data_IF_283685137082
#
_entry.id   IF_283685137082
#
_cell.length_a   1.000
_cell.length_b   1.000
_cell.length_c   1.000
_cell.angle_alpha   90.00
_cell.angle_beta   90.00
_cell.angle_gamma   90.00
#
_symmetry.space_group_name_H-M   'P 1'
#
loop_
_entity.id
_entity.type
_entity.pdbx_description
1 polymer ?
#
# COMPACT_ATOMS: atom_id res chain seq x y z
N UNK A 1 7.35 16.11 -12.92
CA UNK A 1 5.80 15.48 -12.99
C UNK A 1 5.61 15.19 -14.36
N UNK A 2 5.12 13.96 -14.63
CA UNK A 2 4.94 12.96 -15.92
C UNK A 2 3.56 12.57 -15.68
N UNK A 3 2.48 12.89 -17.01
CA UNK A 3 1.36 12.03 -17.35
C UNK A 3 2.42 10.20 -18.00
N UNK A 4 1.78 9.05 -17.33
CA UNK A 4 2.01 8.19 -17.72
C UNK A 4 0.80 7.81 -18.91
N UNK A 5 2.07 7.17 -19.99
CA UNK A 5 1.05 7.37 -21.21
C UNK A 5 0.41 5.36 -20.78
N UNK A 6 -0.48 4.93 -21.64
CA UNK A 6 -1.04 3.71 -21.34
C UNK A 6 0.30 2.46 -21.49
N UNK A 7 0.89 2.47 -22.23
CA UNK A 7 2.29 1.35 -21.99
C UNK A 7 2.70 1.18 -20.95
N UNK A 8 3.61 2.66 -20.61
CA UNK A 8 4.27 2.95 -19.45
C UNK A 8 3.34 2.40 -18.14
N UNK A 9 1.97 2.59 -18.11
CA UNK A 9 1.32 2.11 -17.02
C UNK A 9 1.29 1.19 -17.09
N UNK A 10 0.71 -0.18 -18.11
CA UNK A 10 0.76 -1.71 -18.61
C UNK A 10 2.14 -2.00 -17.98
N UNK A 11 3.25 -1.67 -18.07
CA UNK A 11 4.58 -2.34 -18.06
C UNK A 11 4.63 -2.33 -16.46
N UNK A 12 3.96 -1.07 -15.79
CA UNK A 12 4.14 -0.92 -14.36
C UNK A 12 3.29 -2.31 -13.74
N UNK A 13 2.13 -1.97 -13.96
CA UNK A 13 1.38 -3.32 -13.65
C UNK A 13 1.89 -4.81 -13.74
N UNK A 14 2.30 -4.59 -14.81
CA UNK A 14 2.84 -5.99 -14.81
C UNK A 14 4.03 -6.49 -14.01
N UNK A 15 5.11 -5.54 -13.62
CA UNK A 15 5.65 -5.95 -12.76
C UNK A 15 5.44 -6.14 -11.03
N UNK A 16 4.43 -5.12 -10.90
CA UNK A 16 3.52 -5.19 -9.92
C UNK A 16 2.67 -6.77 -9.58
N UNK A 17 1.91 -7.17 -10.72
CA UNK A 17 1.59 -8.95 -10.62
C UNK A 17 2.42 -9.78 -10.64
N UNK A 18 3.30 -9.80 -11.46
CA UNK A 18 4.47 -10.59 -11.21
C UNK A 18 5.12 -10.58 -9.77
N UNK A 19 5.48 -9.46 -9.48
CA UNK A 19 6.33 -9.47 -7.84
C UNK A 19 5.16 -9.35 -6.78
N UNK A 20 3.92 -8.97 -6.43
CA UNK A 20 3.11 -9.60 -5.97
C UNK A 20 2.34 -10.82 -5.83
N UNK A 21 2.21 -11.72 -6.56
CA UNK A 21 1.49 -12.51 -7.47
C UNK A 21 -0.17 -12.30 -7.99
N UNK A 22 -0.54 -11.21 -8.24
CA UNK A 22 -1.45 -10.74 -7.80
C UNK A 22 -2.41 -10.64 -9.61
N UNK A 23 -3.38 -10.27 -9.57
CA UNK A 23 -4.21 -9.76 -11.15
C UNK A 23 -4.76 -8.38 -10.64
N UNK A 24 -4.83 -7.58 -11.99
CA UNK A 24 -5.13 -5.86 -11.78
C UNK A 24 -5.66 -5.66 -13.10
N UNK A 25 -7.16 -5.34 -13.06
CA UNK A 25 -8.31 -5.25 -14.17
C UNK A 25 -7.56 -3.85 -14.41
N UNK A 26 -7.12 -4.27 -15.85
CA UNK A 26 -6.74 -3.28 -16.89
C UNK A 26 -7.50 -1.93 -17.37
N UNK A 27 -9.20 -2.60 -17.30
CA UNK A 27 -9.67 -2.03 -17.44
C UNK A 27 -9.77 -0.22 -16.57
N UNK A 28 -8.97 -0.23 -15.39
CA UNK A 28 -9.04 0.55 -14.63
C UNK A 28 -8.00 2.04 -15.46
N UNK A 29 -7.13 1.60 -16.35
CA UNK A 29 -6.16 2.52 -17.12
C UNK A 29 -6.71 3.19 -18.47
N UNK A 30 -8.23 2.73 -18.64
CA UNK A 30 -9.18 3.52 -19.40
C UNK A 30 -9.68 3.85 -18.45
N UNK A 31 -10.30 4.58 -17.63
CA UNK A 31 -11.35 5.20 -16.75
C UNK A 31 -10.27 6.15 -15.78
N UNK A 32 -9.21 5.84 -15.59
CA UNK A 32 -8.35 6.72 -14.70
C UNK A 32 -7.23 7.58 -15.61
N UNK A 33 -6.60 8.53 -15.05
CA UNK A 33 -5.09 9.38 -15.68
C UNK A 33 -4.18 8.99 -14.52
N UNK A 34 -3.11 8.24 -14.80
CA UNK A 34 -1.90 8.03 -14.20
C UNK A 34 -0.50 9.10 -14.05
N UNK A 35 0.04 9.98 -13.14
CA UNK A 35 1.07 10.87 -13.44
C UNK A 35 1.78 10.40 -11.98
N UNK A 36 3.11 10.61 -12.54
CA UNK A 36 4.24 10.14 -11.64
C UNK A 36 5.02 11.74 -11.44
N UNK A 37 5.48 11.86 -9.94
CA UNK A 37 5.87 12.98 -9.76
C UNK A 37 7.00 12.37 -8.59
N UNK A 38 8.37 12.74 -8.95
CA UNK A 38 9.14 11.98 -8.27
C UNK A 38 9.16 10.48 -8.48
N UNK A 39 9.39 9.62 -6.96
CA UNK A 39 9.19 8.25 -7.13
C UNK A 39 7.51 7.86 -6.79
N UNK A 40 6.72 8.44 -6.87
CA UNK A 40 5.47 8.38 -6.49
C UNK A 40 4.54 8.47 -7.25
N UNK A 41 3.25 7.54 -7.70
CA UNK A 41 2.14 7.33 -8.94
C UNK A 41 0.84 8.03 -8.03
N UNK A 42 0.09 8.45 -8.72
CA UNK A 42 -0.89 9.30 -8.59
C UNK A 42 -2.10 8.92 -9.63
N UNK A 43 -3.12 8.50 -9.15
CA UNK A 43 -4.47 8.10 -9.66
C UNK A 43 -5.21 9.28 -9.78
N UNK A 44 -5.68 9.77 -11.04
CA UNK A 44 -6.82 10.82 -11.00
C UNK A 44 -7.97 10.17 -12.24
N UNK A 45 -9.12 11.07 -11.81
CA UNK A 45 -10.69 11.14 -12.76
C UNK A 45 -9.72 11.33 -14.35
N UNK A 46 -10.63 10.84 -15.38
CA UNK A 46 -10.24 10.82 -16.59
C UNK A 46 -10.48 12.48 -16.84
N UNK A 47 -11.92 12.83 -16.41
CA UNK A 47 -12.03 14.32 -16.91
C UNK A 47 -11.75 15.49 -15.65
N UNK A 48 -10.32 15.01 -15.04
CA UNK A 48 -9.68 15.86 -14.35
C UNK A 48 -9.16 16.95 -15.00
N UNK A 49 -8.53 18.59 -14.66
CA UNK A 49 -8.12 19.18 -15.74
C UNK A 49 -6.58 19.39 -15.97
N UNK A 50 -6.22 19.60 -17.57
CA UNK A 50 -4.79 19.18 -17.70
C UNK A 50 -3.74 20.28 -17.38
N UNK A 51 -4.69 21.61 -16.48
CA UNK A 51 -3.20 22.54 -15.78
C UNK A 51 -2.80 22.53 -14.92
N UNK A 52 -2.16 20.88 -14.53
CA UNK A 52 -1.88 20.29 -13.19
C UNK A 52 -0.74 21.26 -12.96
N UNK A 53 -0.28 22.01 -11.65
CA UNK A 53 1.21 21.59 -11.00
C UNK A 53 1.34 20.95 -10.24
N UNK A 54 2.38 20.61 -9.86
CA UNK A 54 2.87 19.89 -8.72
C UNK A 54 2.09 19.51 -7.34
N UNK A 55 1.45 20.91 -7.21
CA UNK A 55 0.96 21.18 -5.75
C UNK A 55 -0.57 20.88 -5.85
N UNK A 56 -1.20 20.97 -7.23
CA UNK A 56 -2.53 19.94 -7.41
C UNK A 56 -2.25 18.64 -7.28
N UNK A 57 -1.49 18.30 -8.01
CA UNK A 57 -1.41 16.58 -7.96
C UNK A 57 -1.16 15.68 -6.44
N UNK A 58 -0.56 16.81 -5.73
CA UNK A 58 -0.21 16.38 -3.90
C UNK A 58 -1.57 16.50 -3.35
N UNK A 59 -2.21 17.28 -3.66
CA UNK A 59 -3.07 17.89 -3.42
C UNK A 59 -4.32 16.59 -3.28
N UNK A 60 -4.99 16.65 -4.41
CA UNK A 60 -5.82 16.10 -5.16
C UNK A 60 -5.92 14.75 -6.01
N UNK A 61 -4.76 14.24 -6.38
CA UNK A 61 -4.20 13.11 -6.75
C UNK A 61 -4.58 12.05 -5.27
N UNK A 62 -5.17 10.49 -5.87
CA UNK A 62 -4.94 9.46 -5.22
C UNK A 62 -3.63 9.14 -5.41
N UNK A 63 -2.56 8.68 -4.27
CA UNK A 63 -1.22 8.68 -4.45
C UNK A 63 -2.24 7.01 -3.91
N UNK A 64 -1.20 6.16 -5.39
CA UNK A 64 -1.86 4.90 -5.31
C UNK A 64 0.26 3.53 -5.18
N UNK A 65 0.98 4.52 -5.82
CA UNK A 65 2.51 3.28 -6.00
C UNK A 65 3.37 4.47 -5.64
N UNK A 66 4.40 3.81 -4.90
CA UNK A 66 5.71 4.10 -4.51
C UNK A 66 6.28 3.15 -5.66
N UNK A 67 7.57 3.99 -6.05
CA UNK A 67 9.05 3.40 -6.72
C UNK A 67 9.83 3.29 -5.60
N UNK A 68 10.37 2.35 -5.15
CA UNK A 68 10.94 2.05 -4.64
C UNK A 68 12.32 1.76 -4.82
N UNK A 69 13.77 1.67 -4.09
CA UNK A 69 14.98 1.44 -4.79
C UNK A 69 14.97 -0.57 -6.36
N UNK A 70 15.85 -0.32 -6.85
CA UNK A 70 15.66 -1.01 -8.04
C UNK A 70 14.95 -1.52 -8.43
N UNK A 71 13.65 0.19 -8.52
CA UNK A 71 12.60 -0.40 -9.88
C UNK A 71 11.29 -1.33 -8.96
N UNK A 72 11.73 -1.33 -7.60
CA UNK A 72 10.43 -2.56 -7.07
C UNK A 72 9.48 -1.68 -6.89
N UNK A 73 8.16 -1.75 -7.27
CA UNK A 73 6.46 -0.78 -6.77
C UNK A 73 6.02 -1.45 -5.77
N UNK A 74 6.18 -0.55 -4.99
CA UNK A 74 4.99 -0.93 -3.56
C UNK A 74 4.17 -0.03 -3.48
N UNK A 75 2.58 -1.10 -3.10
CA UNK A 75 1.65 0.00 -2.76
C UNK A 75 1.46 1.38 -1.48
N UNK A 76 1.07 2.31 -1.89
CA UNK A 76 0.49 3.01 -0.74
C UNK A 76 -0.61 2.21 -0.06
N UNK A 77 -1.24 2.60 1.06
CA UNK A 77 -2.59 2.25 1.57
C UNK A 77 -3.69 2.30 0.53
N UNK A 78 -4.17 3.29 0.09
CA UNK A 78 -4.85 3.38 -0.55
C UNK A 78 -4.62 2.27 -1.95
N UNK A 79 -3.55 1.85 -2.66
CA UNK A 79 -2.99 1.82 -3.97
C UNK A 79 -3.23 -0.02 -3.70
N UNK A 80 -2.92 -0.58 -2.10
CA UNK A 80 -3.18 -1.95 -1.73
C UNK A 80 -4.74 -2.28 -1.14
N UNK A 81 -5.56 -1.18 -0.63
CA UNK A 81 -6.98 -1.73 -1.15
C UNK A 81 -7.72 -1.58 -2.46
N UNK A 82 -6.92 -0.99 -3.39
CA UNK A 82 -7.60 -0.98 -4.89
C UNK A 82 -7.01 -2.36 -5.45
N UNK A 83 -5.62 -2.28 -5.71
CA UNK A 83 -5.49 -3.03 -6.45
C UNK A 83 -4.47 -4.98 -5.47
N UNK A 84 -4.38 -4.41 -4.29
CA UNK A 84 -3.85 -5.69 -3.65
C UNK A 84 -5.01 -6.76 -3.09
N UNK A 85 -6.30 -6.67 -3.62
CA UNK A 85 -7.22 -7.47 -2.89
C UNK A 85 -7.26 -9.13 -3.24
N UNK A 86 -6.83 -8.92 -4.91
CA UNK A 86 -6.28 -10.45 -4.97
C UNK A 86 -4.88 -10.56 -5.12
N UNK A 87 -4.10 -10.07 -4.32
CA UNK A 87 -2.39 -10.85 -3.80
C UNK A 87 -2.64 -11.94 -2.59
N UNK A 88 -1.77 -12.49 -3.70
CA UNK A 88 -1.34 -14.14 -2.76
C UNK A 88 -0.13 -14.15 -2.06
N UNK A 89 0.82 -12.70 -2.16
CA UNK A 89 1.56 -12.31 -1.58
C UNK A 89 1.16 -11.47 -0.61
N UNK A 90 0.43 -11.98 0.73
CA UNK A 90 0.06 -11.39 1.53
C UNK A 90 0.86 -12.09 2.65
N UNK A 91 0.00 -11.27 4.21
CA UNK A 91 0.26 -11.86 5.67
C UNK A 91 -0.83 -11.26 5.99
N UNK A 92 -0.92 -12.19 7.01
CA UNK A 92 -2.65 -12.09 7.85
C UNK A 92 -1.91 -11.43 9.24
N UNK A 93 -2.63 -10.12 9.73
CA UNK A 93 -1.43 -9.58 10.88
C UNK A 93 -3.21 -8.72 11.33
N UNK A 94 -3.46 -8.68 12.44
CA UNK A 94 -4.82 -7.85 13.73
C UNK A 94 -4.55 -6.88 12.97
N UNK A 95 -5.28 -5.98 12.68
CA UNK A 95 -5.30 -4.20 12.59
C UNK A 95 -4.81 -3.34 13.34
N UNK A 96 -4.87 -4.20 14.78
CA UNK A 96 -4.52 -3.80 16.21
C UNK A 96 -3.13 -3.46 16.53
N UNK A 97 -2.46 -4.76 15.87
CA UNK A 97 -0.81 -4.52 15.29
C UNK A 97 -0.34 -3.58 14.49
N UNK A 98 -1.41 -3.02 13.75
CA UNK A 98 -0.77 -2.36 12.75
C UNK A 98 -1.09 -1.01 12.61
N UNK A 99 -2.37 -0.31 13.51
CA UNK A 99 -2.41 0.68 13.60
C UNK A 99 -2.60 1.18 15.02
N UNK A 100 -2.78 0.76 16.08
CA UNK A 100 -2.48 0.88 17.56
C UNK A 100 -1.14 0.66 17.51
N UNK A 101 -0.23 -0.49 17.75
CA UNK A 101 1.70 -0.43 18.07
C UNK A 101 1.73 0.48 17.49
N UNK A 102 3.04 1.75 17.95
CA UNK A 102 3.73 2.78 17.74
C UNK A 102 4.96 1.80 17.96
N UNK A 103 5.61 2.46 16.34
CA UNK A 103 7.14 1.89 16.18
C UNK A 103 7.66 0.68 16.49
N UNK A 104 6.64 -0.49 17.00
CA UNK A 104 7.53 -1.71 17.28
C UNK A 104 7.46 -2.92 16.35
N UNK A 105 8.35 -3.18 15.55
CA UNK A 105 9.33 -4.09 15.12
C UNK A 105 8.25 -5.42 15.23
N UNK A 106 7.62 -5.62 14.62
CA UNK A 106 6.19 -6.85 14.51
C UNK A 106 7.34 -8.12 14.42
N UNK A 107 7.75 -8.70 15.07
CA UNK A 107 8.22 -10.10 14.78
C UNK A 107 6.86 -11.03 14.72
N UNK A 108 7.09 -11.84 12.77
CA UNK A 108 6.07 -12.57 12.49
C UNK A 108 6.63 -13.98 13.41
N UNK A 109 5.06 -14.69 13.24
CA UNK A 109 5.45 -16.27 13.46
C UNK A 109 5.77 -17.24 12.64
N UNK A 110 5.77 -17.08 11.39
CA UNK A 110 5.67 -17.60 10.14
C UNK A 110 7.15 -17.53 9.45
N UNK A 111 8.08 -17.87 9.12
CA UNK A 111 9.22 -17.37 8.14
C UNK A 111 8.44 -16.96 6.93
N UNK A 112 8.97 -15.68 6.71
CA UNK A 112 8.64 -14.75 5.75
C UNK A 112 9.91 -14.42 4.77
N UNK A 113 10.04 -14.68 3.14
CA UNK A 113 10.97 -14.13 2.74
C UNK A 113 10.67 -12.26 2.64
N UNK A 114 12.32 -12.02 2.59
CA UNK A 114 12.90 -10.16 2.26
C UNK A 114 11.85 -9.89 1.41
N UNK A 115 10.99 -8.73 2.13
CA UNK A 115 10.22 -8.25 0.38
C UNK A 115 9.01 -7.80 1.26
N UNK A 116 7.92 -7.10 -0.12
CA UNK A 116 7.01 -6.54 0.21
C UNK A 116 5.79 -7.26 0.20
N UNK A 117 4.79 -7.37 1.03
CA UNK A 117 3.93 -7.82 1.11
C UNK A 117 2.64 -6.92 1.45
N UNK A 118 1.06 -7.52 1.08
CA UNK A 118 -0.11 -7.03 1.38
C UNK A 118 -0.31 -7.85 3.09
N UNK A 119 -0.32 -6.71 4.19
CA UNK A 119 -1.38 -6.82 5.35
C UNK A 119 -2.57 -7.25 4.81
N UNK A 120 -3.31 -8.62 5.62
CA UNK A 120 -4.66 -8.11 5.33
C UNK A 120 -5.08 -8.73 7.00
N UNK A 121 -6.31 -8.41 7.19
CA UNK A 121 -7.20 -9.08 8.49
C UNK A 121 -8.66 -9.80 8.09
N UNK A 122 -8.23 -10.80 8.20
CA UNK A 122 -9.32 -11.34 7.21
C UNK A 122 -9.86 -10.89 5.91
N UNK A 123 -10.87 -10.31 5.50
CA UNK A 123 -11.28 -9.51 4.38
C UNK A 123 -10.66 -8.04 4.01
N UNK A 124 -10.05 -7.47 5.31
CA UNK A 124 -10.00 -6.25 5.70
C UNK A 124 -8.36 -6.36 4.56
N UNK A 125 -8.32 -5.56 3.35
CA UNK A 125 -7.06 -5.19 3.01
C UNK A 125 -6.60 -4.04 3.65
N UNK A 126 -5.40 -3.78 4.46
CA UNK A 126 -4.65 -2.91 5.69
C UNK A 126 -3.56 -1.89 4.54
N UNK A 127 -2.95 -2.78 4.44
CA UNK A 127 -1.70 -1.97 3.85
C UNK A 127 -0.86 -2.67 3.05
N UNK A 128 0.54 -2.14 2.47
CA UNK A 128 1.41 -2.74 2.01
C UNK A 128 2.15 -2.82 2.71
N UNK A 129 3.16 -3.69 3.72
CA UNK A 129 4.16 -3.80 4.34
C UNK A 129 5.49 -4.32 3.96
N UNK A 130 6.58 -4.55 4.70
CA UNK A 130 8.05 -4.58 4.35
C UNK A 130 8.22 -5.53 5.36
N UNK A 131 8.73 -7.02 5.01
CA UNK A 131 9.51 -7.88 5.85
C UNK A 131 10.92 -8.24 5.90
N UNK A 132 11.54 -8.36 6.39
CA UNK A 132 12.74 -7.78 6.43
C UNK A 132 13.73 -8.97 7.87
N UNK A 133 14.07 -10.23 7.57
CA UNK A 133 14.69 -10.68 8.73
C UNK A 133 13.60 -11.27 9.52
N UNK A 134 12.27 -11.57 8.99
CA UNK A 134 10.84 -12.29 9.71
C UNK A 134 10.32 -10.84 10.48
N UNK A 135 11.12 -10.11 10.52
CA UNK A 135 10.37 -8.30 11.53
C UNK A 135 9.59 -7.57 10.35
N UNK A 136 8.44 -7.35 10.48
CA UNK A 136 7.50 -6.25 9.73
C UNK A 136 7.70 -5.06 10.13
N UNK A 137 7.53 -4.10 8.89
CA UNK A 137 7.83 -2.84 9.05
C UNK A 137 6.21 -2.24 8.42
N UNK A 138 5.64 -1.34 8.65
CA UNK A 138 4.74 -0.78 8.24
C UNK A 138 5.35 0.77 7.28
N UNK A 139 4.86 1.40 6.53
CA UNK A 139 4.74 2.61 5.96
C UNK A 139 3.43 3.32 6.45
N UNK A 140 2.73 3.17 7.32
CA UNK A 140 1.65 3.90 7.93
C UNK A 140 1.79 5.51 8.35
N UNK A 141 1.78 6.29 7.85
CA UNK A 141 1.63 7.70 8.11
C UNK A 141 1.22 8.04 9.75
N UNK A 142 1.98 8.47 10.66
CA UNK A 142 1.72 8.77 12.13
C UNK A 142 0.15 9.39 12.52
N UNK A 143 0.10 10.12 11.13
CA UNK A 143 -1.41 10.95 11.96
C UNK A 143 -2.27 9.65 11.43
N UNK A 144 -2.19 8.33 10.57
CA UNK A 144 -3.23 7.45 10.33
C UNK A 144 -3.07 6.84 11.10
N UNK A 145 -1.98 6.28 12.21
CA UNK A 145 -2.09 5.58 13.54
C UNK A 145 -2.82 6.55 14.91
N UNK A 146 -4.08 5.69 15.07
CA UNK A 146 -5.04 5.66 16.45
C UNK A 146 -3.94 5.49 17.47
N UNK A 147 -3.74 6.54 18.35
CA UNK A 147 -3.44 7.07 19.21
C UNK A 147 -4.27 6.34 20.55
N UNK A 148 -4.35 5.54 21.54
CA UNK A 148 -5.24 4.94 22.47
C UNK A 148 -5.20 5.78 23.36
N UNK A 149 -4.71 7.08 23.50
CA UNK A 149 -4.99 7.87 24.69
C UNK A 149 -6.29 8.46 25.64
N UNK A 150 -7.26 7.86 24.58
CA UNK A 150 -8.82 8.42 24.77
C UNK A 150 -9.58 7.35 25.13
N UNK A 151 -9.42 5.70 25.62
CA UNK A 151 -10.28 4.93 26.05
C UNK A 151 -9.34 4.30 27.84
N UNK A 152 -9.78 4.15 28.33
CA UNK A 152 -9.48 3.70 29.81
C UNK A 152 -9.52 2.07 29.62
N UNK A 153 -9.84 1.44 28.74
CA UNK A 153 -10.18 0.14 28.45
C UNK A 153 -8.69 -0.40 27.41
N UNK A 154 -7.64 -0.44 27.80
CA UNK A 154 -6.70 -1.44 27.05
C UNK A 154 -7.50 -2.61 26.45
N UNK A 155 -7.61 -3.22 24.61
CA UNK A 155 -7.98 -4.19 24.90
C UNK A 155 -6.51 -5.27 25.45
N UNK A 156 -6.67 -6.20 26.49
CA UNK A 156 -5.71 -6.73 26.87
C UNK A 156 -5.43 -7.59 25.83
N UNK A 157 -4.17 -7.89 25.90
CA UNK A 157 -2.94 -8.59 24.92
C UNK A 157 -3.79 -9.46 24.75
N UNK A 158 -3.91 -9.72 23.19
CA UNK A 158 -4.39 -10.65 21.99
C UNK A 158 -3.37 -11.32 21.79
N UNK A 159 -2.47 -12.29 22.47
CA UNK A 159 -2.00 -13.51 22.27
C UNK A 159 -2.56 -14.20 20.92
N UNK A 160 -2.06 -14.15 20.41
CA UNK A 160 -2.38 -15.55 18.81
C UNK A 160 -2.36 -16.54 19.58
N UNK A 161 -3.69 -17.23 19.59
CA UNK A 161 -3.95 -17.84 20.11
C UNK A 161 -4.28 -19.33 18.73
N UNK A 162 -3.57 -20.04 18.75
CA UNK A 162 -3.28 -21.71 18.25
C UNK A 162 -4.16 -21.03 16.62
#
# INVERSE_FOLDING_TARGET
>A
MKELNKKNIEEIFKKIEEYYNTNIDKSIIKKYRFFINKDKIYMFNKNFPDFLDEKYIKKYGLYVIKIEKNNIYRFSIEGAQIFGINSNKNIEIKKENLFYKYNENIKLEKNYENGFYIAKDNNDILCSVYVKNNILKDFIPKERKINYIFTKDRPENTYVNK
#
